data_IF_464794571817
#
_entry.id   IF_464794571817
#
_cell.length_a   1.000
_cell.length_b   1.000
_cell.length_c   1.000
_cell.angle_alpha   90.00
_cell.angle_beta   90.00
_cell.angle_gamma   90.00
#
_symmetry.space_group_name_H-M   'P 1'
#
loop_
_entity.id
_entity.type
_entity.pdbx_description
1 polymer ?
#
# COMPACT_ATOMS: atom_id res chain seq x y z
N UNK A 1 4.72 -5.78 5.75
CA UNK A 1 5.63 -5.83 7.39
C UNK A 1 5.60 -4.59 8.00
N UNK A 2 4.01 -4.24 8.96
CA UNK A 2 4.32 -2.79 9.02
C UNK A 2 2.86 -3.58 10.34
N UNK A 3 3.37 -4.09 11.44
CA UNK A 3 2.89 -4.61 12.44
C UNK A 3 3.42 -4.30 13.84
N UNK A 4 4.51 -4.21 13.42
CA UNK A 4 5.90 -3.99 15.08
C UNK A 4 5.86 -2.60 15.78
N UNK A 5 5.56 -1.42 14.51
CA UNK A 5 5.91 0.24 14.66
C UNK A 5 4.36 0.71 16.00
N UNK A 6 3.46 0.40 15.16
CA UNK A 6 2.07 0.63 15.71
C UNK A 6 1.93 0.48 17.23
N UNK A 7 2.37 -0.78 17.86
CA UNK A 7 2.44 -0.93 19.30
C UNK A 7 3.06 -0.39 19.96
N UNK A 8 4.23 -0.02 19.31
CA UNK A 8 5.00 1.12 20.38
C UNK A 8 5.11 2.66 20.49
N UNK A 9 4.29 2.70 19.65
CA UNK A 9 3.91 4.21 19.10
C UNK A 9 2.66 4.55 20.19
N UNK A 10 1.61 3.49 20.07
CA UNK A 10 1.09 3.42 21.18
C UNK A 10 1.26 3.45 22.55
N UNK A 11 2.06 2.72 23.17
CA UNK A 11 2.90 2.78 24.29
C UNK A 11 3.61 4.27 24.45
N UNK A 12 3.89 4.66 23.76
CA UNK A 12 5.06 6.30 23.89
C UNK A 12 4.12 7.28 24.28
N UNK A 13 2.42 7.08 23.29
CA UNK A 13 1.65 8.06 23.50
C UNK A 13 0.57 7.83 24.79
N UNK A 14 0.81 6.49 25.06
CA UNK A 14 0.20 6.24 26.50
C UNK A 14 0.96 7.37 27.28
N UNK A 15 2.20 6.54 27.59
CA UNK A 15 3.31 7.19 28.54
C UNK A 15 3.17 9.00 28.35
N UNK A 16 3.01 9.76 27.81
CA UNK A 16 2.89 11.24 27.45
C UNK A 16 1.95 11.58 27.87
N UNK A 17 0.66 10.54 27.41
CA UNK A 17 -0.75 11.08 28.68
C UNK A 17 -0.64 11.09 29.97
N UNK A 18 -0.01 9.74 30.42
CA UNK A 18 -0.14 9.75 32.08
C UNK A 18 0.73 10.78 32.24
N UNK A 19 2.27 11.04 31.62
CA UNK A 19 2.98 11.81 32.13
C UNK A 19 2.29 13.54 32.78
N UNK A 20 1.88 13.64 31.20
CA UNK A 20 0.90 14.84 31.39
C UNK A 20 -0.26 15.24 32.13
N UNK A 21 -0.80 13.65 32.57
CA UNK A 21 -2.16 13.93 33.37
C UNK A 21 -1.60 14.10 34.92
N UNK A 22 -0.14 13.34 34.89
CA UNK A 22 0.28 13.49 36.40
C UNK A 22 1.14 15.37 36.62
N UNK A 23 1.20 15.76 35.63
CA UNK A 23 2.07 17.13 35.97
C UNK A 23 0.99 17.71 36.37
N UNK A 24 -0.17 17.65 35.66
CA UNK A 24 -2.00 18.49 35.79
C UNK A 24 -2.09 17.96 37.10
N UNK A 25 -2.26 16.61 37.14
CA UNK A 25 -2.87 16.73 39.06
C UNK A 25 -1.88 17.52 40.10
N UNK A 26 -0.34 17.68 39.50
CA UNK A 26 0.41 18.17 40.75
C UNK A 26 -0.05 19.70 40.93
N UNK A 27 -0.49 20.19 39.26
CA UNK A 27 -0.89 21.96 39.44
C UNK A 27 -2.24 21.85 40.10
N UNK A 28 -3.31 20.82 40.28
CA UNK A 28 -4.09 21.31 40.91
C UNK A 28 -4.11 21.02 42.35
N UNK A 29 -2.99 20.31 42.57
CA UNK A 29 -2.83 20.21 44.22
C UNK A 29 -2.09 21.16 44.43
N UNK A 30 -0.82 21.79 43.97
CA UNK A 30 -0.81 23.19 44.50
C UNK A 30 -1.48 23.99 44.72
N UNK A 31 -2.64 24.59 43.57
CA UNK A 31 -4.30 25.57 43.63
C UNK A 31 -4.71 24.96 44.86
N UNK A 32 -4.88 23.81 45.21
CA UNK A 32 -5.50 23.50 46.61
C UNK A 32 -4.74 23.93 47.68
N UNK A 33 -3.56 23.76 47.82
CA UNK A 33 -2.48 24.14 48.91
C UNK A 33 -2.79 25.70 48.90
N UNK A 34 -2.47 26.93 47.57
CA UNK A 34 -2.76 27.85 47.78
C UNK A 34 -3.63 28.34 48.59
N UNK A 35 -5.09 27.97 47.76
CA UNK A 35 -5.75 28.10 48.45
C UNK A 35 -5.94 27.77 49.94
N UNK A 36 -5.73 27.05 50.41
CA UNK A 36 -6.18 26.50 51.74
C UNK A 36 -4.76 27.37 52.57
N UNK A 37 -3.22 27.93 51.82
CA UNK A 37 -2.84 29.18 52.47
C UNK A 37 -3.17 30.59 52.98
N UNK A 38 -4.18 30.44 51.77
CA UNK A 38 -4.84 31.66 51.80
C UNK A 38 -6.06 31.88 52.91
N UNK A 39 -6.94 30.68 52.99
CA UNK A 39 -7.95 30.52 53.77
C UNK A 39 -6.80 30.83 55.46
N UNK A 40 -5.98 29.92 55.43
CA UNK A 40 -5.04 30.12 56.70
C UNK A 40 -4.76 31.56 57.04
N UNK A 41 -4.39 32.33 56.27
CA UNK A 41 -4.15 33.56 56.12
C UNK A 41 -5.30 34.61 56.07
N UNK A 42 -6.03 34.33 55.69
CA UNK A 42 -7.60 34.97 56.34
C UNK A 42 -8.28 34.66 57.74
N UNK A 43 -8.10 33.92 57.86
CA UNK A 43 -8.69 33.47 59.64
C UNK A 43 -7.45 33.55 60.79
N UNK A 44 -6.08 33.68 60.57
CA UNK A 44 -5.08 34.40 61.27
C UNK A 44 -4.34 32.52 61.99
N UNK A 45 -4.59 31.62 61.27
CA UNK A 45 -4.72 30.45 61.44
C UNK A 45 -3.11 29.94 61.18
N UNK A 46 -2.30 29.26 61.98
CA UNK A 46 -1.23 28.84 61.10
C UNK A 46 -1.58 27.84 60.12
N UNK A 47 -0.92 27.61 58.85
CA UNK A 47 -1.27 26.48 57.78
C UNK A 47 -1.05 24.61 58.67
N UNK A 48 0.00 25.03 59.53
CA UNK A 48 0.16 23.61 60.04
C UNK A 48 -1.01 22.80 60.82
N UNK A 49 -1.66 23.65 61.35
CA UNK A 49 -3.04 23.96 61.85
C UNK A 49 -4.17 22.52 61.50
N UNK A 50 -4.36 23.37 60.08
CA UNK A 50 -5.34 22.34 58.95
C UNK A 50 -4.78 20.96 58.97
N UNK A 51 -3.69 20.28 59.24
CA UNK A 51 -3.18 19.47 58.86
C UNK A 51 -2.72 18.50 60.92
N UNK A 52 -3.67 19.17 61.47
CA UNK A 52 -3.78 18.62 63.08
C UNK A 52 -5.29 17.79 62.88
N UNK A 53 -5.56 16.76 63.56
CA UNK A 53 -7.13 16.25 63.63
C UNK A 53 -8.13 17.43 64.72
N UNK A 54 -9.02 17.54 64.13
CA UNK A 54 -9.86 18.63 65.01
C UNK A 54 -9.95 18.29 65.97
N UNK A 55 -9.72 19.28 67.51
CA UNK A 55 -10.15 19.18 68.92
C UNK A 55 -11.67 18.59 69.06
N UNK A 56 -12.17 17.89 70.13
CA UNK A 56 -13.65 17.54 70.83
C UNK A 56 -14.71 18.35 70.66
N UNK A 57 -13.80 19.57 71.33
CA UNK A 57 -15.26 20.75 71.48
C UNK A 57 -15.30 20.90 69.34
N UNK A 58 -14.20 21.19 68.91
CA UNK A 58 -14.84 21.97 67.47
C UNK A 58 -15.54 21.02 66.77
N UNK A 59 -15.31 19.60 67.29
CA UNK A 59 -16.23 18.54 66.65
C UNK A 59 -17.70 18.61 67.06
N UNK A 60 -17.93 18.87 68.57
CA UNK A 60 -18.88 19.24 69.06
C UNK A 60 -19.54 20.28 68.86
N UNK A 61 -19.36 21.58 68.56
CA UNK A 61 -19.50 22.61 68.13
C UNK A 61 -19.96 22.56 66.43
N UNK A 62 -19.11 21.56 65.82
CA UNK A 62 -19.56 21.43 64.20
C UNK A 62 -20.56 20.60 64.28
N UNK A 63 -20.89 19.70 65.40
CA UNK A 63 -22.12 18.99 65.31
C UNK A 63 -23.19 19.24 65.31
N UNK A 64 -23.32 20.59 66.14
CA UNK A 64 -24.36 21.25 66.97
C UNK A 64 -24.79 22.83 65.30
N UNK A 65 -23.90 23.12 64.69
CA UNK A 65 -24.05 23.92 63.70
C UNK A 65 -24.44 22.81 62.38
N UNK A 66 -23.90 21.78 62.49
CA UNK A 66 -24.52 20.24 61.54
C UNK A 66 -25.90 20.07 61.63
N UNK A 67 -26.71 20.31 62.81
CA UNK A 67 -28.21 19.86 62.70
C UNK A 67 -28.99 20.83 61.84
N UNK A 68 -28.70 20.40 60.24
CA UNK A 68 -29.92 20.95 59.56
C UNK A 68 -31.20 21.04 59.11
N UNK A 69 -31.83 22.06 59.17
CA UNK A 69 -32.79 22.59 59.13
C UNK A 69 -33.80 21.22 58.12
N UNK A 70 -34.94 21.26 58.19
CA UNK A 70 -35.54 20.50 57.13
C UNK A 70 -35.85 20.83 56.17
N UNK A 71 -35.46 22.18 55.85
CA UNK A 71 -35.73 23.07 54.77
C UNK A 71 -34.24 23.15 54.28
N UNK A 72 -33.39 22.83 54.49
CA UNK A 72 -31.55 22.74 54.34
C UNK A 72 -31.91 21.53 53.42
N UNK A 73 -32.13 20.03 54.18
CA UNK A 73 -31.98 18.93 53.54
C UNK A 73 -32.92 18.76 52.49
N UNK A 74 -33.96 19.60 51.74
CA UNK A 74 -34.74 19.85 50.63
C UNK A 74 -33.95 20.24 49.91
N UNK A 75 -33.32 21.40 49.59
CA UNK A 75 -32.54 22.19 49.52
C UNK A 75 -31.41 21.43 49.13
N UNK A 76 -30.80 20.24 49.45
CA UNK A 76 -29.64 20.11 49.24
C UNK A 76 -30.18 18.69 48.53
N UNK A 77 -31.33 17.98 48.88
CA UNK A 77 -31.76 17.00 47.42
C UNK A 77 -32.14 17.31 46.64
N UNK A 78 -32.65 18.28 46.57
CA UNK A 78 -33.18 18.87 45.28
C UNK A 78 -31.93 19.56 44.31
N UNK A 79 -30.54 20.02 44.89
CA UNK A 79 -29.41 20.17 44.48
C UNK A 79 -28.82 18.65 43.69
N UNK A 80 -28.62 17.87 44.48
CA UNK A 80 -28.44 16.59 44.11
C UNK A 80 -28.97 16.11 43.29
N UNK A 81 -30.59 16.16 43.27
CA UNK A 81 -31.47 15.40 41.91
C UNK A 81 -31.14 16.34 40.41
N UNK A 82 -30.92 17.51 40.89
CA UNK A 82 -30.41 18.32 39.68
C UNK A 82 -29.30 18.20 39.21
N UNK A 83 -28.41 17.54 39.77
CA UNK A 83 -26.78 17.11 39.68
C UNK A 83 -27.12 15.79 38.62
N UNK A 84 -27.91 14.79 39.24
CA UNK A 84 -28.05 13.50 38.62
C UNK A 84 -28.59 13.59 36.93
N UNK A 85 -29.91 14.49 37.49
CA UNK A 85 -30.77 15.10 35.77
C UNK A 85 -29.72 15.45 35.07
N UNK A 86 -28.94 16.46 35.39
CA UNK A 86 -28.08 17.07 34.04
C UNK A 86 -26.96 16.13 33.83
N UNK A 87 -26.40 14.93 34.48
CA UNK A 87 -25.60 13.96 34.60
C UNK A 87 -25.96 12.89 33.36
N UNK A 88 -27.26 12.67 33.75
CA UNK A 88 -28.24 11.93 32.91
C UNK A 88 -27.94 12.21 31.33
N UNK A 89 -28.80 13.74 31.23
CA UNK A 89 -28.58 14.47 29.97
C UNK A 89 -27.51 14.57 29.21
N UNK A 90 -25.87 14.65 30.04
CA UNK A 90 -24.61 14.53 29.55
C UNK A 90 -24.48 13.17 29.02
N UNK A 91 -24.98 12.11 29.71
CA UNK A 91 -24.98 10.71 29.11
C UNK A 91 -25.27 10.54 27.96
N UNK A 92 -26.61 11.03 28.01
CA UNK A 92 -27.70 10.77 26.81
C UNK A 92 -27.17 11.56 25.44
N UNK A 93 -26.88 12.77 25.65
CA UNK A 93 -26.17 13.21 24.56
C UNK A 93 -24.64 12.38 23.90
N UNK A 94 -23.93 11.98 24.81
CA UNK A 94 -23.08 11.29 24.53
C UNK A 94 -23.54 9.87 23.35
N UNK A 95 -24.12 9.56 24.20
CA UNK A 95 -24.68 8.16 23.40
C UNK A 95 -25.35 8.29 22.12
N UNK A 96 -26.44 9.28 22.19
CA UNK A 96 -26.97 9.72 21.00
C UNK A 96 -26.14 10.14 19.38
N UNK A 97 -24.92 10.87 20.10
CA UNK A 97 -23.66 10.98 19.24
C UNK A 97 -22.79 9.69 19.21
N UNK A 98 -22.96 9.15 19.79
CA UNK A 98 -21.80 7.66 19.43
C UNK A 98 -23.19 6.48 18.56
N UNK A 99 -24.21 6.85 18.45
CA UNK A 99 -25.20 6.16 17.58
C UNK A 99 -25.12 6.59 16.28
N UNK A 100 -25.55 8.07 16.43
CA UNK A 100 -25.03 9.01 15.23
C UNK A 100 -23.66 8.41 14.15
N UNK A 101 -22.20 7.95 15.13
CA UNK A 101 -21.34 7.76 14.16
C UNK A 101 -20.96 6.36 13.81
N UNK A 102 -22.29 5.85 14.61
CA UNK A 102 -22.17 4.21 14.02
C UNK A 102 -23.11 4.38 12.90
N UNK A 103 -23.50 4.94 12.65
CA UNK A 103 -25.38 4.98 11.66
C UNK A 103 -23.90 5.61 10.40
N UNK A 104 -23.63 6.46 10.71
CA UNK A 104 -22.76 7.38 9.24
C UNK A 104 -21.51 6.31 9.05
N UNK A 105 -20.99 5.59 9.93
CA UNK A 105 -19.62 4.31 9.55
C UNK A 105 -21.02 3.59 8.76
N UNK A 106 -21.93 3.12 9.08
CA UNK A 106 -22.33 1.57 8.45
C UNK A 106 -22.85 2.32 6.79
N UNK A 107 -23.18 3.76 6.40
CA UNK A 107 -23.42 4.16 5.77
C UNK A 107 -21.90 4.25 4.85
N UNK A 108 -20.63 4.66 5.31
CA UNK A 108 -19.91 4.46 4.64
C UNK A 108 -19.26 2.94 4.37
N UNK A 109 -19.23 2.32 4.67
CA UNK A 109 -19.34 0.74 4.47
C UNK A 109 -19.74 0.35 4.16
N UNK A 110 -21.51 0.28 3.67
CA UNK A 110 -22.30 0.78 2.30
C UNK A 110 -21.67 0.86 1.08
N UNK A 111 -21.36 2.11 1.05
CA UNK A 111 -20.87 2.77 -0.09
C UNK A 111 -20.22 2.48 -0.87
N UNK A 112 -18.67 1.96 -0.14
CA UNK A 112 -17.50 1.38 0.22
C UNK A 112 -17.49 0.49 -0.87
N UNK A 113 -18.96 -0.98 -0.42
CA UNK A 113 -19.38 -1.82 -0.94
C UNK A 113 -19.60 -1.99 -2.32
N UNK A 114 -20.37 -1.03 -2.64
CA UNK A 114 -21.38 -0.62 -3.98
C UNK A 114 -20.04 -0.46 -4.48
N UNK A 115 -19.31 0.47 -4.17
CA UNK A 115 -18.74 1.21 -5.21
C UNK A 115 -17.03 0.51 -5.54
N UNK A 116 -17.00 -0.66 -4.47
CA UNK A 116 -16.01 -1.78 -4.82
C UNK A 116 -16.61 -2.56 -6.10
N UNK A 117 -18.04 -3.06 -5.51
CA UNK A 117 -19.13 -3.55 -6.42
C UNK A 117 -18.61 -3.27 -8.05
N UNK A 118 -18.77 -1.78 -8.09
CA UNK A 118 -19.12 -1.14 -9.34
C UNK A 118 -17.45 -1.30 -10.07
N UNK A 119 -16.53 -0.96 -9.07
CA UNK A 119 -15.43 -1.02 -10.06
C UNK A 119 -14.17 -2.18 -10.25
N UNK A 120 -14.42 -3.05 -9.33
CA UNK A 120 -13.73 -4.43 -9.15
C UNK A 120 -14.04 -5.44 -10.67
N UNK A 121 -14.77 -5.29 -11.49
CA UNK A 121 -14.96 -6.02 -12.72
C UNK A 121 -14.08 -4.98 -13.67
N UNK A 122 -14.53 -4.00 -13.86
CA UNK A 122 -13.57 -2.77 -14.86
C UNK A 122 -12.16 -3.01 -14.89
N UNK A 123 -11.63 -2.78 -13.39
CA UNK A 123 -10.09 -3.18 -12.96
C UNK A 123 -9.72 -4.99 -13.40
N UNK A 124 -10.42 -5.63 -12.94
CA UNK A 124 -10.40 -7.32 -13.61
C UNK A 124 -9.95 -7.10 -15.21
N UNK A 125 -11.00 -6.75 -15.92
CA UNK A 125 -11.08 -6.50 -17.49
C UNK A 125 -9.58 -5.71 -17.87
N UNK A 126 -9.23 -4.42 -17.28
CA UNK A 126 -8.56 -3.89 -17.77
C UNK A 126 -6.85 -4.76 -17.15
N UNK A 127 -6.91 -5.22 -15.86
CA UNK A 127 -5.73 -6.41 -15.89
C UNK A 127 -5.51 -7.10 -16.49
N UNK A 128 -6.66 -8.07 -17.04
CA UNK A 128 -6.56 -9.08 -18.03
C UNK A 128 -6.46 -8.66 -19.63
N UNK A 129 -7.01 -7.76 -20.02
CA UNK A 129 -6.39 -7.12 -20.98
C UNK A 129 -4.87 -6.58 -21.33
N UNK A 130 -4.34 -5.89 -20.02
CA UNK A 130 -2.84 -5.46 -19.90
C UNK A 130 -2.28 -6.76 -19.77
N UNK A 131 -2.44 -7.47 -19.33
CA UNK A 131 -1.55 -8.47 -18.92
C UNK A 131 -1.62 -9.77 -20.00
N UNK A 132 -2.93 -10.01 -20.60
CA UNK A 132 -2.93 -11.25 -20.89
C UNK A 132 -3.01 -11.01 -22.33
N UNK A 133 -4.35 -10.28 -23.16
CA UNK A 133 -5.26 -10.23 -24.40
C UNK A 133 -3.71 -9.48 -24.99
N UNK A 134 -2.99 -7.99 -24.46
CA UNK A 134 -2.10 -7.51 -25.45
C UNK A 134 -1.31 -7.41 -25.75
N UNK A 135 -0.50 -8.44 -24.37
CA UNK A 135 1.02 -9.18 -25.05
C UNK A 135 0.86 -10.64 -25.98
N UNK A 136 -0.50 -11.27 -25.61
CA UNK A 136 -1.25 -12.57 -26.84
C UNK A 136 -1.04 -12.37 -28.17
N UNK A 137 -1.65 -11.02 -28.27
CA UNK A 137 -2.46 -10.35 -29.53
C UNK A 137 -0.73 -10.14 -30.31
N UNK A 138 0.03 -8.99 -29.58
CA UNK A 138 1.65 -8.91 -30.11
C UNK A 138 2.63 -9.99 -30.00
N UNK A 139 2.36 -11.40 -29.44
CA UNK A 139 2.99 -12.23 -29.89
C UNK A 139 2.49 -13.09 -31.29
N UNK A 140 1.56 -12.82 -31.53
CA UNK A 140 0.50 -13.60 -32.21
C UNK A 140 1.19 -12.26 -34.04
N UNK A 141 0.94 -10.91 -33.50
CA UNK A 141 1.76 -10.17 -35.12
C UNK A 141 2.66 -10.81 -34.81
N UNK A 142 3.88 -10.38 -34.38
CA UNK A 142 5.12 -11.24 -34.34
C UNK A 142 5.46 -12.38 -35.00
N UNK A 143 5.05 -13.60 -34.28
CA UNK A 143 4.79 -14.64 -34.80
C UNK A 143 4.57 -14.49 -36.38
N UNK A 144 3.62 -13.93 -36.71
CA UNK A 144 3.40 -13.70 -38.15
C UNK A 144 4.24 -12.92 -39.13
N UNK A 145 4.52 -12.23 -38.45
CA UNK A 145 6.10 -11.07 -38.87
C UNK A 145 7.15 -12.25 -39.23
N UNK A 146 7.29 -13.37 -38.48
CA UNK A 146 8.71 -14.08 -38.51
C UNK A 146 7.94 -15.32 -39.82
N UNK A 147 6.70 -15.72 -39.56
CA UNK A 147 6.76 -16.59 -40.44
C UNK A 147 6.62 -15.66 -42.10
N UNK A 148 6.22 -14.59 -42.05
CA UNK A 148 6.23 -13.83 -43.39
C UNK A 148 7.70 -13.78 -43.59
N UNK A 149 8.64 -13.17 -42.90
CA UNK A 149 10.42 -13.31 -43.10
C UNK A 149 10.98 -14.26 -43.15
N UNK A 150 10.79 -15.72 -42.89
CA UNK A 150 11.12 -16.69 -43.02
C UNK A 150 11.01 -16.81 -44.35
N UNK A 151 9.64 -16.61 -45.17
CA UNK A 151 9.11 -17.35 -46.21
C UNK A 151 10.07 -16.16 -47.63
N UNK A 152 9.89 -15.08 -47.00
CA UNK A 152 10.24 -14.28 -48.04
C UNK A 152 12.26 -14.29 -47.81
N UNK A 153 12.80 -14.96 -46.67
CA UNK A 153 14.29 -15.46 -46.75
C UNK A 153 14.58 -16.34 -47.86
N UNK A 154 13.88 -17.62 -47.58
CA UNK A 154 13.51 -18.80 -48.27
C UNK A 154 13.40 -18.88 -49.90
N UNK A 155 12.84 -17.89 -50.12
CA UNK A 155 12.31 -17.34 -51.97
C UNK A 155 13.28 -16.17 -51.97
N UNK A 156 14.26 -15.78 -51.56
CA UNK A 156 15.45 -14.85 -51.68
C UNK A 156 16.86 -15.96 -52.05
N UNK A 157 16.95 -16.81 -50.96
CA UNK A 157 17.73 -18.08 -51.00
C UNK A 157 17.42 -18.70 -52.13
N UNK A 158 16.40 -19.39 -52.10
CA UNK A 158 16.27 -20.32 -53.57
C UNK A 158 16.26 -19.32 -55.07
N UNK A 159 16.24 -18.09 -55.29
CA UNK A 159 16.56 -16.97 -56.21
C UNK A 159 18.19 -17.03 -56.34
N UNK A 160 18.89 -16.77 -54.86
CA UNK A 160 20.06 -16.73 -55.61
C UNK A 160 20.80 -18.09 -55.91
N UNK A 161 20.41 -19.10 -55.56
CA UNK A 161 21.13 -20.41 -55.58
C UNK A 161 20.64 -20.40 -57.23
N UNK A 162 19.15 -19.90 -57.71
CA UNK A 162 19.13 -20.49 -59.29
C UNK A 162 19.69 -19.52 -59.88
N UNK A 163 20.25 -17.92 -59.19
CA UNK A 163 21.04 -17.12 -60.07
C UNK A 163 22.49 -17.41 -60.11
N UNK A 164 22.86 -18.13 -58.86
CA UNK A 164 24.29 -19.25 -59.16
C UNK A 164 24.35 -20.26 -60.01
N UNK A 165 23.33 -20.83 -60.02
CA UNK A 165 23.41 -22.27 -61.14
C UNK A 165 23.53 -21.32 -62.50
N UNK A 166 22.66 -20.61 -62.64
CA UNK A 166 22.92 -20.15 -64.04
C UNK A 166 24.15 -18.97 -64.55
N UNK A 167 24.98 -18.20 -63.29
CA UNK A 167 26.38 -17.22 -63.66
C UNK A 167 27.06 -19.06 -63.68
N UNK A 168 26.84 -19.44 -63.25
CA UNK A 168 27.68 -21.00 -63.46
C UNK A 168 27.85 -21.74 -64.72
N UNK A 169 26.22 -21.99 -65.24
CA UNK A 169 26.19 -22.25 -66.86
C UNK A 169 26.65 -21.08 -67.60
N UNK A 170 26.85 -20.15 -67.94
CA UNK A 170 27.25 -18.77 -68.65
C UNK A 170 28.48 -19.13 -68.68
N UNK A 171 29.38 -19.79 -67.87
CA UNK A 171 30.92 -19.82 -67.55
C UNK A 171 30.96 -21.06 -68.96
N UNK A 172 32.28 -20.21 -69.90
CA UNK A 172 32.53 -21.02 -71.13
C UNK A 172 33.98 -21.66 -70.46
N UNK A 173 33.40 -23.34 -69.32
CA UNK A 173 33.97 -24.14 -69.04
C UNK A 173 35.14 -24.71 -69.71
N UNK A 174 34.62 -24.73 -71.17
CA UNK A 174 35.22 -25.87 -72.47
C UNK A 174 36.57 -24.73 -72.49
N UNK A 175 37.01 -23.63 -72.16
CA UNK A 175 37.87 -22.62 -73.04
C UNK A 175 39.13 -22.30 -71.05
N UNK A 176 38.49 -23.10 -70.71
CA UNK A 176 39.61 -22.70 -69.37
C UNK A 176 40.35 -24.37 -69.22
N UNK A 177 41.55 -23.69 -68.99
CA UNK A 177 42.77 -24.56 -69.13
C UNK A 177 42.71 -25.72 -68.00
N UNK A 178 42.27 -26.61 -67.74
CA UNK A 178 41.71 -27.92 -66.57
C UNK A 178 43.19 -27.91 -65.89
N UNK A 179 44.22 -28.13 -65.80
CA UNK A 179 45.69 -28.37 -65.79
C UNK A 179 45.89 -26.35 -64.74
N UNK A 180 45.23 -25.30 -64.89
CA UNK A 180 45.38 -24.09 -63.86
C UNK A 180 44.94 -24.38 -62.46
N UNK A 181 45.73 -24.33 -61.64
CA UNK A 181 45.43 -24.09 -60.06
C UNK A 181 44.45 -23.60 -60.03
N UNK A 182 44.01 -22.06 -60.04
CA UNK A 182 43.40 -21.91 -60.39
C UNK A 182 41.45 -22.07 -60.04
N UNK A 183 41.80 -23.36 -61.46
CA UNK A 183 40.36 -23.82 -61.62
C UNK A 183 40.34 -25.37 -60.81
N UNK A 184 41.41 -25.87 -59.92
CA UNK A 184 40.94 -26.90 -59.13
C UNK A 184 40.69 -26.53 -57.83
N UNK A 185 40.90 -25.23 -57.46
CA UNK A 185 41.00 -24.87 -56.45
C UNK A 185 39.93 -23.62 -55.85
N UNK A 186 39.30 -23.86 -57.24
CA UNK A 186 37.72 -23.52 -57.44
C UNK A 186 36.54 -24.33 -57.53
N UNK A 187 36.92 -25.22 -58.27
CA UNK A 187 36.51 -26.48 -58.23
C UNK A 187 36.20 -27.70 -56.66
N UNK A 188 37.25 -27.17 -56.13
CA UNK A 188 37.43 -28.01 -54.39
C UNK A 188 36.16 -26.76 -53.78
N UNK A 189 36.21 -25.60 -54.06
CA UNK A 189 35.38 -24.61 -53.09
C UNK A 189 34.24 -24.63 -53.22
N UNK A 190 33.94 -24.82 -54.74
CA UNK A 190 32.38 -25.73 -54.95
C UNK A 190 31.77 -26.51 -54.52
N UNK A 191 33.07 -27.55 -54.74
CA UNK A 191 32.00 -28.94 -54.14
C UNK A 191 32.26 -28.84 -52.29
N UNK A 192 33.32 -28.02 -51.87
CA UNK A 192 32.59 -28.05 -50.51
C UNK A 192 31.67 -27.09 -50.07
N UNK A 193 31.38 -26.49 -50.87
CA UNK A 193 29.83 -25.40 -50.92
C UNK A 193 28.96 -26.80 -51.08
N UNK A 194 28.86 -27.27 -52.38
CA UNK A 194 28.02 -28.36 -52.52
C UNK A 194 27.29 -29.49 -51.75
N UNK A 195 28.46 -29.95 -50.83
CA UNK A 195 28.35 -30.71 -50.23
C UNK A 195 27.96 -30.05 -48.42
N UNK A 196 28.55 -28.92 -47.99
CA UNK A 196 27.97 -28.33 -46.86
C UNK A 196 26.48 -27.78 -46.99
N UNK A 197 25.87 -27.25 -48.03
CA UNK A 197 24.83 -27.07 -47.75
C UNK A 197 23.78 -28.08 -48.69
N UNK A 198 24.25 -29.38 -49.01
CA UNK A 198 23.09 -30.32 -50.24
C UNK A 198 23.17 -29.69 -51.52
N UNK A 199 23.14 -28.90 -52.16
CA UNK A 199 23.07 -28.05 -53.08
C UNK A 199 24.14 -28.72 -54.79
N UNK A 200 22.88 -28.84 -55.47
CA UNK A 200 23.96 -29.28 -56.66
C UNK A 200 23.95 -28.03 -57.77
N UNK A 201 25.00 -26.96 -57.64
CA UNK A 201 25.72 -25.93 -58.46
C UNK A 201 26.34 -26.05 -59.44
N UNK A 202 26.71 -27.20 -60.28
CA UNK A 202 27.28 -27.52 -61.48
C UNK A 202 27.01 -28.75 -61.84
N UNK A 203 25.92 -29.25 -62.96
CA UNK A 203 25.76 -30.49 -63.40
C UNK A 203 26.82 -31.41 -64.19
N UNK A 204 27.11 -32.16 -63.97
CA UNK A 204 28.49 -33.25 -64.01
C UNK A 204 28.42 -33.54 -65.68
N UNK A 205 27.05 -32.89 -66.52
CA UNK A 205 27.49 -32.80 -67.82
C UNK A 205 28.21 -31.83 -68.29
N UNK A 206 28.41 -30.54 -67.49
CA UNK A 206 29.22 -29.75 -68.34
C UNK A 206 30.67 -29.62 -67.86
N UNK A 207 30.88 -30.72 -67.25
CA UNK A 207 32.56 -30.98 -67.11
C UNK A 207 33.20 -32.42 -67.46
N UNK A 208 32.77 -32.38 -68.77
CA UNK A 208 32.67 -33.73 -69.76
C UNK A 208 32.72 -33.52 -70.86
N UNK A 209 32.72 -32.06 -71.42
CA UNK A 209 32.93 -31.61 -72.77
C UNK A 209 34.14 -30.54 -72.68
#
# INVERSE_FOLDING_TARGET
>A
MEGSGDSFEYLLQLTKTLSSQAWSARQQTDKVEQSLKRLAKQHYIPYKEYSKPPTAEALDEFAQIKAKSPEELIVEENYRLMYQIQQQEYIHSKVCLLVQQINEMIVSIRDFIVEYKATAPHKHQEFVAANVANPVQSLSSAQTALEKGHNVANKKVAMLIEELVLACKNVPWNKIEKDDLAYQRFKSLVKDFEDKYNIQLVSESLLLT
#
